data_IF_848406381060
#
_entry.id   IF_848406381060
#
_cell.length_a   1.000
_cell.length_b   1.000
_cell.length_c   1.000
_cell.angle_alpha   90.00
_cell.angle_beta   90.00
_cell.angle_gamma   90.00
#
_symmetry.space_group_name_H-M   'P 1'
#
loop_
_entity.id
_entity.type
_entity.pdbx_description
1 polymer ?
#
# COMPACT_ATOMS: atom_id res chain seq x y z
N UNK A 1 -10.44 -19.44 -15.42
CA UNK A 1 -10.63 -18.39 -15.85
C UNK A 1 -8.90 -17.73 -15.94
N UNK A 2 -8.45 -17.73 -16.88
CA UNK A 2 -7.00 -16.88 -17.45
C UNK A 2 -7.37 -15.79 -17.43
N UNK A 3 -6.55 -14.65 -16.28
CA UNK A 3 -7.02 -13.49 -16.54
C UNK A 3 -6.10 -12.47 -17.54
N UNK A 4 -6.27 -13.16 -18.70
CA UNK A 4 -5.48 -12.92 -19.83
C UNK A 4 -3.55 -12.87 -19.71
N UNK A 5 -3.34 -13.03 -19.04
CA UNK A 5 -1.72 -12.83 -19.00
C UNK A 5 -1.10 -11.12 -18.50
N UNK A 6 -0.12 -11.80 -18.66
CA UNK A 6 0.72 -9.96 -17.96
C UNK A 6 0.58 -8.87 -18.89
N UNK A 7 0.40 -9.52 -20.23
CA UNK A 7 0.18 -8.07 -21.23
C UNK A 7 -1.28 -7.91 -20.93
N UNK A 8 -2.43 -8.05 -20.61
CA UNK A 8 -3.76 -7.88 -20.44
C UNK A 8 -3.71 -7.13 -19.22
N UNK A 9 -2.86 -7.60 -18.33
CA UNK A 9 -2.59 -6.96 -17.22
C UNK A 9 -2.09 -5.22 -17.06
N UNK A 10 -0.72 -5.53 -18.27
CA UNK A 10 -0.23 -4.09 -18.89
C UNK A 10 -1.05 -3.35 -19.14
N UNK A 11 -1.80 -4.08 -20.31
CA UNK A 11 -2.96 -2.70 -21.00
C UNK A 11 -4.03 -2.04 -20.39
N UNK A 12 -4.34 -3.01 -19.46
CA UNK A 12 -5.61 -2.21 -18.28
C UNK A 12 -5.07 -1.10 -17.43
N UNK A 13 -3.74 -1.79 -16.57
CA UNK A 13 -3.51 -0.86 -15.95
C UNK A 13 -2.99 0.35 -16.43
N UNK A 14 -2.56 0.15 -17.79
CA UNK A 14 -2.02 1.76 -18.40
C UNK A 14 -3.13 2.23 -18.91
N UNK A 15 -3.99 1.50 -18.65
CA UNK A 15 -5.78 2.73 -19.27
C UNK A 15 -6.09 3.65 -18.07
N UNK A 16 -5.79 2.94 -17.21
CA UNK A 16 -6.25 3.99 -15.95
C UNK A 16 -5.54 5.28 -14.96
N UNK A 17 -4.09 3.93 -15.25
CA UNK A 17 -2.73 4.31 -14.41
C UNK A 17 -1.79 5.07 -15.40
N UNK A 18 -1.19 5.61 -15.88
CA UNK A 18 -0.50 6.40 -16.45
C UNK A 18 0.94 6.30 -16.39
N UNK A 19 1.18 6.17 -15.07
CA UNK A 19 2.84 5.95 -14.29
C UNK A 19 2.98 4.73 -13.51
N UNK A 20 1.80 4.02 -13.55
CA UNK A 20 2.22 2.63 -12.87
C UNK A 20 2.55 1.26 -13.76
N UNK A 21 3.94 0.95 -13.99
CA UNK A 21 3.95 -0.03 -15.05
C UNK A 21 4.53 -1.52 -14.31
N UNK A 22 4.27 -2.73 -14.81
CA UNK A 22 3.82 -4.25 -14.62
C UNK A 22 4.40 -5.00 -15.13
N UNK A 23 5.51 -5.63 -14.60
CA UNK A 23 6.37 -6.95 -15.22
C UNK A 23 5.90 -7.71 -14.79
N UNK A 24 6.20 -9.09 -15.16
CA UNK A 24 6.07 -10.22 -14.49
C UNK A 24 6.87 -11.03 -13.73
N UNK A 25 8.01 -10.39 -13.84
CA UNK A 25 9.39 -10.84 -12.96
C UNK A 25 9.11 -9.00 -12.21
N UNK A 26 8.47 -9.65 -10.42
CA UNK A 26 8.21 -9.02 -9.33
C UNK A 26 9.54 -8.02 -8.77
N UNK A 27 10.47 -8.31 -9.01
CA UNK A 27 12.05 -7.56 -8.80
C UNK A 27 12.41 -7.16 -10.07
N UNK A 28 11.63 -7.03 -10.98
CA UNK A 28 12.03 -6.25 -12.35
C UNK A 28 12.25 -4.37 -11.70
N UNK A 29 13.37 -4.22 -12.15
CA UNK A 29 13.31 -2.51 -12.07
C UNK A 29 12.63 -1.45 -12.79
N UNK A 30 11.97 -1.78 -13.83
CA UNK A 30 10.90 -1.33 -15.07
C UNK A 30 9.56 -1.42 -13.37
N UNK A 31 9.15 -1.96 -12.73
CA UNK A 31 8.24 -2.34 -11.65
C UNK A 31 8.50 -0.70 -11.05
N UNK A 32 7.63 0.34 -11.53
CA UNK A 32 7.32 1.86 -10.81
C UNK A 32 5.95 1.50 -11.29
N UNK A 33 5.88 2.53 -10.15
CA UNK A 33 4.72 3.73 -9.63
C UNK A 33 4.41 5.39 -9.15
N UNK A 34 3.88 6.31 -9.39
CA UNK A 34 4.30 7.54 -9.11
C UNK A 34 3.22 7.40 -8.20
N UNK A 35 3.29 7.52 -6.53
CA UNK A 35 2.63 7.51 -5.17
C UNK A 35 1.53 8.00 -5.19
N UNK A 36 1.00 9.30 -6.24
CA UNK A 36 -0.43 9.77 -6.17
C UNK A 36 -0.99 8.50 -7.11
N UNK A 37 -0.89 7.95 -7.98
CA UNK A 37 -1.61 6.86 -8.76
C UNK A 37 -1.60 5.86 -7.87
N UNK A 38 -0.37 5.60 -7.07
CA UNK A 38 -0.85 4.28 -6.42
C UNK A 38 -1.99 4.48 -5.55
N UNK A 39 -1.82 5.95 -4.66
CA UNK A 39 -3.08 6.07 -3.65
C UNK A 39 -4.09 6.45 -4.66
N UNK A 40 -4.12 6.63 -5.83
CA UNK A 40 -5.38 6.45 -6.68
C UNK A 40 -6.28 5.30 -6.93
N UNK A 41 -5.05 4.75 -6.84
CA UNK A 41 -5.50 2.81 -7.28
C UNK A 41 -6.39 2.35 -5.53
N UNK A 42 -5.28 2.72 -4.79
CA UNK A 42 -6.01 2.66 -2.77
C UNK A 42 -7.29 3.26 -2.64
N UNK A 43 -7.65 4.39 -3.17
CA UNK A 43 -8.95 5.07 -2.98
C UNK A 43 -9.76 4.22 -3.88
N UNK A 44 -9.61 3.84 -4.80
CA UNK A 44 -10.50 2.58 -5.96
C UNK A 44 -11.10 1.31 -5.02
N UNK A 45 -9.60 0.66 -4.65
CA UNK A 45 -9.87 -0.45 -4.01
C UNK A 45 -11.23 -0.37 -2.82
N UNK A 46 -10.34 0.59 -1.90
CA UNK A 46 -11.10 1.15 -0.97
C UNK A 46 -13.00 1.85 -0.98
N UNK A 47 -13.47 2.13 -2.19
CA UNK A 47 -14.63 2.31 -2.79
C UNK A 47 -15.40 1.16 -2.68
N UNK A 48 -14.30 0.90 -4.13
CA UNK A 48 -14.89 -0.97 -4.40
C UNK A 48 -15.57 -1.65 -2.94
N UNK A 49 -14.59 -2.01 -2.54
CA UNK A 49 -15.19 -2.13 -0.58
C UNK A 49 -16.37 -1.74 -0.05
N UNK A 50 -16.82 -0.56 -0.15
CA UNK A 50 -17.39 0.31 0.65
C UNK A 50 -19.03 -0.33 -0.21
N UNK A 51 -19.03 -0.04 -1.53
CA UNK A 51 -19.77 -0.19 -2.51
C UNK A 51 -20.52 -2.23 -2.62
N UNK A 52 -19.63 -2.32 -2.98
CA UNK A 52 -19.01 -4.57 -3.09
C UNK A 52 -18.34 -4.99 -2.21
N UNK A 53 -18.50 -4.87 -0.75
CA UNK A 53 -17.87 -6.21 0.26
C UNK A 53 -17.36 -7.33 -0.39
N UNK A 54 -18.05 -8.39 -1.05
CA UNK A 54 -18.01 -9.08 -1.36
C UNK A 54 -17.07 -9.63 -2.65
N UNK A 55 -17.15 -8.53 -3.36
CA UNK A 55 -16.08 -8.89 -3.98
C UNK A 55 -14.93 -8.30 -3.95
N UNK A 56 -14.45 -7.15 -2.86
CA UNK A 56 -13.15 -6.40 -2.66
C UNK A 56 -12.66 -6.95 -1.39
N UNK A 57 -13.08 -7.84 -0.86
CA UNK A 57 -12.72 -8.49 0.70
C UNK A 57 -11.62 -9.08 0.09
N UNK A 58 -11.05 -9.72 -1.01
CA UNK A 58 -10.02 -10.60 -0.87
C UNK A 58 -9.02 -9.91 -0.94
N UNK A 59 -9.13 -8.43 -1.30
CA UNK A 59 -7.93 -7.61 -1.57
C UNK A 59 -7.87 -6.82 -0.51
N UNK A 60 -8.80 -6.68 0.49
CA UNK A 60 -8.34 -5.48 1.76
C UNK A 60 -8.06 -6.96 2.57
N UNK A 61 -8.73 -8.21 2.75
CA UNK A 61 -7.95 -9.41 3.54
C UNK A 61 -6.98 -9.27 3.63
N UNK A 62 -6.08 -9.55 2.00
CA UNK A 62 -4.86 -9.34 1.80
C UNK A 62 -3.49 -8.44 2.28
N UNK A 63 -4.51 -7.39 2.52
CA UNK A 63 -3.52 -6.16 3.53
C UNK A 63 -3.29 -6.36 4.56
N UNK A 64 -4.68 -6.89 5.37
CA UNK A 64 -4.70 -7.47 6.66
C UNK A 64 -3.70 -8.40 6.85
N UNK A 65 -2.92 -9.29 6.10
CA UNK A 65 -2.40 -10.56 6.83
C UNK A 65 -1.03 -10.01 6.87
N UNK A 66 -0.35 -8.63 6.43
CA UNK A 66 0.92 -8.65 6.40
C UNK A 66 1.37 -7.70 7.97
N UNK A 67 0.48 -8.10 9.28
CA UNK A 67 0.71 -7.25 10.11
C UNK A 67 2.26 -7.14 10.30
N UNK A 68 2.79 -6.04 11.17
CA UNK A 68 3.66 -5.60 11.91
C UNK A 68 3.19 -5.23 12.82
N UNK A 69 3.57 -5.21 14.58
CA UNK A 69 3.31 -4.15 15.33
C UNK A 69 3.64 -2.78 15.59
N UNK A 70 2.64 -1.75 15.62
CA UNK A 70 3.29 -0.61 15.44
C UNK A 70 2.74 0.00 17.18
N UNK A 71 3.84 0.31 17.81
CA UNK A 71 3.64 0.68 18.92
C UNK A 71 2.79 2.16 18.89
N UNK A 72 1.73 2.32 19.85
CA UNK A 72 0.72 3.29 20.35
C UNK A 72 -0.11 3.19 18.78
N UNK A 73 -0.20 1.84 18.20
CA UNK A 73 -1.00 2.16 17.24
C UNK A 73 -2.37 1.00 17.56
N UNK A 74 -3.20 0.78 17.77
CA UNK A 74 -4.20 -0.48 18.00
C UNK A 74 -3.92 -1.50 16.28
N UNK A 75 -3.40 -2.67 16.84
CA UNK A 75 -3.23 -3.35 15.54
C UNK A 75 -4.59 -3.63 14.30
N UNK A 76 -5.90 -3.66 15.17
CA UNK A 76 -7.01 -3.52 14.22
C UNK A 76 -7.50 -2.06 13.69
N UNK A 77 -6.86 -1.27 14.20
CA UNK A 77 -6.15 0.35 13.31
C UNK A 77 -5.47 0.20 12.26
N UNK A 78 -4.80 -0.91 11.51
CA UNK A 78 -4.07 -1.05 10.65
C UNK A 78 -4.11 -2.10 9.85
N UNK A 79 -4.47 -1.62 8.43
CA UNK A 79 -4.57 -2.92 7.58
C UNK A 79 -3.76 -2.17 6.55
N UNK A 80 -2.51 -3.06 6.24
CA UNK A 80 -1.23 -2.42 5.29
C UNK A 80 -0.52 -3.26 4.60
N UNK A 81 0.19 -2.65 3.11
CA UNK A 81 0.92 -3.92 2.62
C UNK A 81 1.87 -3.47 2.35
N UNK A 82 3.18 -4.13 2.82
CA UNK A 82 5.02 -3.49 2.39
C UNK A 82 5.20 -4.00 1.29
N UNK A 83 6.34 -3.81 0.59
CA UNK A 83 6.93 -4.00 -0.89
C UNK A 83 8.04 -3.06 -0.79
N UNK A 84 9.21 -3.83 -1.83
CA UNK A 84 10.37 -3.25 -2.19
C UNK A 84 11.55 -3.84 -2.71
N UNK A 85 12.20 -2.99 -3.35
CA UNK A 85 13.75 -3.86 -4.07
C UNK A 85 14.81 -3.18 -2.51
N UNK A 86 15.91 -3.69 -2.52
CA UNK A 86 16.99 -4.16 -1.51
C UNK A 86 17.40 -2.53 -1.72
N UNK A 87 16.93 -1.41 -2.61
CA UNK A 87 17.08 0.08 -2.24
C UNK A 87 16.37 0.91 -2.50
N UNK A 88 14.57 0.56 -2.13
CA UNK A 88 13.44 0.96 -2.45
C UNK A 88 12.34 0.41 -1.51
N UNK A 89 11.54 1.13 -0.86
CA UNK A 89 10.56 0.87 -0.23
C UNK A 89 9.34 1.63 -0.17
N UNK A 90 8.21 0.89 -0.09
CA UNK A 90 6.71 1.46 -0.09
C UNK A 90 6.13 0.80 0.91
N UNK A 91 4.95 1.35 1.73
CA UNK A 91 3.98 0.81 2.49
C UNK A 91 2.34 1.75 1.75
N UNK A 92 1.48 0.72 1.47
CA UNK A 92 0.74 1.30 1.34
C UNK A 92 -0.27 0.24 2.61
N UNK A 93 -1.79 1.78 2.97
CA UNK A 93 -2.26 0.85 4.16
C UNK A 93 -3.52 2.20 3.78
N UNK A 94 -4.48 1.50 5.00
CA UNK A 94 -5.45 2.16 5.63
C UNK A 94 -5.72 2.37 7.07
N UNK A 95 -5.49 3.47 7.82
CA UNK A 95 -4.78 3.90 9.25
C UNK A 95 -6.31 4.46 9.99
N UNK A 96 -6.58 3.48 10.91
CA UNK A 96 -8.53 4.19 12.04
C UNK A 96 -9.34 3.04 12.10
N UNK A 97 -10.46 3.84 12.41
CA UNK A 97 -11.64 2.41 12.22
C UNK A 97 -11.94 2.44 10.73
N UNK A 98 -11.38 1.03 10.70
CA UNK A 98 -11.97 1.00 9.16
C UNK A 98 -13.48 1.07 8.53
N UNK A 99 -14.20 0.72 9.36
CA UNK A 99 -16.11 1.23 8.88
C UNK A 99 -16.26 2.42 9.09
N UNK A 100 -15.10 3.54 9.48
CA UNK A 100 -15.90 4.53 9.92
C UNK A 100 -14.93 5.64 8.97
N UNK A 101 -14.27 6.47 8.84
CA UNK A 101 -13.37 7.52 8.21
C UNK A 101 -11.87 7.25 8.30
N UNK A 102 -10.86 6.04 7.42
CA UNK A 102 -10.21 5.60 8.15
C UNK A 102 -9.26 6.70 6.86
N UNK A 103 -7.97 6.60 7.26
CA UNK A 103 -6.93 7.17 6.61
C UNK A 103 -5.94 6.29 5.31
N UNK A 104 -6.51 6.57 3.94
CA UNK A 104 -5.64 6.36 3.47
C UNK A 104 -4.38 6.34 2.56
N UNK A 105 -3.22 5.83 2.87
CA UNK A 105 -1.88 6.24 2.82
C UNK A 105 -1.17 5.29 2.10
N UNK A 106 0.03 5.93 1.17
CA UNK A 106 1.15 5.56 0.49
C UNK A 106 2.19 6.17 0.82
N UNK A 107 3.16 5.96 1.55
CA UNK A 107 4.47 6.48 1.64
C UNK A 107 5.71 5.40 0.86
N UNK A 108 6.52 5.99 -0.01
CA UNK A 108 7.50 5.11 -0.76
C UNK A 108 8.62 6.00 -0.72
N UNK A 109 9.75 5.28 -0.80
CA UNK A 109 11.28 6.01 -0.88
C UNK A 109 12.06 5.38 -1.59
N UNK A 110 12.97 5.62 -2.99
CA UNK A 110 13.89 5.07 -3.56
C UNK A 110 15.22 5.83 -3.08
N UNK A 111 16.22 4.83 -3.85
CA UNK A 111 17.64 5.55 -3.74
C UNK A 111 18.07 5.34 -2.43
N UNK A 112 17.35 4.52 -2.10
CA UNK A 112 18.24 4.15 -0.30
C UNK A 112 19.26 3.66 -0.23
N UNK A 113 19.95 3.19 1.11
CA UNK A 113 21.46 2.13 0.53
C UNK A 113 20.87 0.78 0.93
N UNK A 114 21.24 0.12 0.99
CA UNK A 114 20.80 -1.38 1.07
C UNK A 114 20.31 -1.67 1.92
N UNK A 115 19.02 -1.94 2.27
CA UNK A 115 18.27 -2.51 3.73
C UNK A 115 18.21 -3.23 4.19
N UNK A 116 19.22 -4.40 4.19
CA UNK A 116 19.65 -5.72 5.05
C UNK A 116 21.06 -4.82 5.50
N UNK A 117 21.30 -4.00 5.09
CA UNK A 117 22.31 -3.19 6.32
C UNK A 117 22.05 -2.10 7.04
N UNK A 118 21.04 -1.78 6.93
CA UNK A 118 20.14 -0.35 7.67
C UNK A 118 18.67 -0.47 7.91
N UNK A 119 17.82 -0.84 9.26
CA UNK A 119 17.06 -1.12 9.62
C UNK A 119 16.17 0.64 9.89
N UNK A 120 17.37 1.71 10.01
CA UNK A 120 16.90 3.04 10.52
C UNK A 120 15.22 3.16 9.41
N UNK A 121 15.63 3.02 7.66
CA UNK A 121 14.50 2.82 7.16
C UNK A 121 12.78 2.45 7.56
N UNK A 122 13.03 1.05 8.45
CA UNK A 122 11.55 0.66 8.91
C UNK A 122 11.53 1.44 9.91
N UNK A 123 12.03 1.95 11.10
CA UNK A 123 12.02 3.04 12.10
C UNK A 123 11.31 4.52 11.59
N UNK A 124 12.00 4.60 10.44
CA UNK A 124 11.35 6.25 10.27
C UNK A 124 9.80 5.94 9.82
N UNK A 125 9.77 4.74 8.79
CA UNK A 125 7.92 4.17 8.42
C UNK A 125 7.35 3.92 9.81
N UNK A 126 7.81 3.45 11.04
CA UNK A 126 7.19 3.43 11.73
C UNK A 126 6.56 4.31 13.00
N UNK A 127 7.81 5.14 12.13
CA UNK A 127 7.89 6.79 13.14
C UNK A 127 6.48 7.52 12.65
N UNK A 128 6.43 7.61 11.34
CA UNK A 128 5.73 8.29 10.22
C UNK A 128 4.04 7.92 10.13
N UNK A 129 4.40 6.60 10.52
CA UNK A 129 2.56 5.70 10.72
C UNK A 129 2.31 6.53 12.44
N UNK A 130 2.89 6.31 12.93
CA UNK A 130 2.66 6.65 14.53
C UNK A 130 2.23 8.71 14.14
N UNK A 131 2.66 9.29 13.62
CA UNK A 131 2.27 11.18 13.27
C UNK A 131 1.09 10.98 12.48
N UNK A 132 0.73 10.02 11.57
CA UNK A 132 -0.52 9.71 10.57
C UNK A 132 -1.30 9.27 11.92
N UNK A 133 -1.13 8.22 12.53
CA UNK A 133 -2.07 7.82 13.33
C UNK A 133 -2.41 9.24 14.36
N UNK A 134 -1.78 9.80 15.08
CA UNK A 134 -2.06 10.93 15.96
C UNK A 134 -2.82 11.96 15.64
N UNK A 135 -2.38 12.24 14.31
CA UNK A 135 -3.29 13.05 13.42
C UNK A 135 -4.76 13.19 13.32
N UNK A 136 -5.15 11.65 12.76
CA UNK A 136 -6.18 11.06 13.29
C UNK A 136 -6.94 10.88 14.07
N UNK A 137 -6.39 10.97 15.00
CA UNK A 137 -6.78 10.91 16.50
C UNK A 137 -7.37 11.71 17.13
N UNK A 138 -7.02 12.81 16.48
CA UNK A 138 -7.14 14.49 16.88
C UNK A 138 -8.51 14.88 15.72
N UNK A 139 -8.67 14.27 14.93
CA UNK A 139 -9.98 15.02 14.15
C UNK A 139 -11.05 13.88 14.32
N UNK A 140 -11.25 12.85 15.27
CA UNK A 140 -12.31 12.07 15.88
C UNK A 140 -12.84 13.17 17.31
#
# INVERSE_FOLDING_TARGET
MHCGGWDSIRKYVSTYFSKIYVQENPRDEQNVGELNQVHSLLVHIFRGYKSEPELWEPIINGMVMQQGEYEGIPYYHVAHMTGGLPTAIINIGIIGVFNEFPVLYVIGRKDLPYRSENNEIDEVFAESLKYIYKEYSKSM
#
